data_IF_029474717597
#
_entry.id   IF_029474717597
#
_cell.length_a   1.000
_cell.length_b   1.000
_cell.length_c   1.000
_cell.angle_alpha   90.00
_cell.angle_beta   90.00
_cell.angle_gamma   90.00
#
_symmetry.space_group_name_H-M   'P 1'
#
loop_
_entity.id
_entity.type
_entity.pdbx_description
1 polymer ?
#
# COMPACT_ATOMS: atom_id res chain seq x y z
N UNK A 1 -3.00 -4.20 -23.02
CA UNK A 1 -1.50 -3.70 -22.82
C UNK A 1 -1.22 -3.92 -21.24
N UNK A 2 -1.55 -4.47 -19.87
CA UNK A 2 -1.73 -4.23 -18.58
C UNK A 2 -0.26 -3.87 -17.72
N UNK A 3 -0.47 -2.41 -17.58
CA UNK A 3 0.60 -2.04 -16.71
C UNK A 3 1.25 -2.33 -15.69
N UNK A 4 1.56 -3.36 -15.37
CA UNK A 4 2.54 -4.20 -14.23
C UNK A 4 3.19 -2.97 -13.40
N UNK A 5 2.94 -1.94 -13.20
CA UNK A 5 3.87 -1.25 -12.76
C UNK A 5 3.36 -0.44 -11.40
N UNK A 6 4.01 -0.84 -10.51
CA UNK A 6 3.12 -0.74 -9.31
C UNK A 6 3.36 0.70 -8.39
N UNK A 7 3.38 2.08 -9.24
CA UNK A 7 3.54 3.12 -9.81
C UNK A 7 2.07 3.47 -10.40
N UNK A 8 1.46 2.69 -11.11
CA UNK A 8 0.21 3.48 -12.17
C UNK A 8 -1.33 3.07 -11.04
N UNK A 9 -2.05 3.84 -10.92
CA UNK A 9 -3.53 4.07 -10.15
C UNK A 9 -4.22 2.76 -10.91
N UNK A 10 -3.96 2.17 -11.70
CA UNK A 10 -4.54 0.11 -12.15
C UNK A 10 -3.96 -0.56 -11.80
N UNK A 11 -3.08 -0.19 -10.55
CA UNK A 11 -2.76 -1.51 -10.19
C UNK A 11 -3.41 -2.57 -8.86
N UNK A 12 -3.82 -3.65 -9.46
CA UNK A 12 -4.66 -4.49 -9.13
C UNK A 12 -4.41 -4.82 -7.74
N UNK A 13 -3.41 -4.83 -7.05
CA UNK A 13 -2.78 -5.40 -5.60
C UNK A 13 -3.03 -4.23 -4.63
N UNK A 14 -3.96 -2.96 -4.67
CA UNK A 14 -4.33 -2.32 -3.87
C UNK A 14 -4.55 -2.77 -2.45
N UNK A 15 -4.23 -2.92 -1.10
CA UNK A 15 -4.74 -3.43 -0.09
C UNK A 15 -5.77 -2.59 0.42
N UNK A 16 -5.26 -1.17 0.62
CA UNK A 16 -6.17 0.28 1.16
C UNK A 16 -5.41 1.19 0.47
N UNK A 17 -6.17 2.39 0.22
CA UNK A 17 -5.99 3.15 0.38
C UNK A 17 -6.54 4.43 1.91
N UNK A 18 -5.30 5.21 2.14
CA UNK A 18 -4.86 5.19 3.73
C UNK A 18 -6.00 6.84 3.82
N UNK A 19 -5.74 7.54 2.57
CA UNK A 19 -6.64 8.53 1.95
C UNK A 19 -5.79 9.19 0.46
N UNK A 20 -5.70 10.40 -0.10
CA UNK A 20 -6.07 10.68 -1.44
C UNK A 20 -4.07 10.73 -1.53
N UNK A 21 -3.59 11.02 -0.80
CA UNK A 21 -1.91 11.25 -1.11
C UNK A 21 -1.34 9.89 -0.53
N UNK A 22 -1.79 8.34 0.40
CA UNK A 22 -1.13 7.45 0.65
C UNK A 22 -2.24 6.20 0.44
N UNK A 23 -1.59 5.51 -0.10
CA UNK A 23 -2.26 3.85 0.07
C UNK A 23 -1.31 3.04 0.21
N UNK A 24 -1.89 1.74 0.66
CA UNK A 24 -0.81 -0.04 1.04
C UNK A 24 -1.40 -0.34 -0.07
N UNK A 25 -0.10 -1.07 -0.91
CA UNK A 25 -0.24 -2.07 -2.09
C UNK A 25 0.62 -3.45 -1.94
N UNK A 26 0.32 -4.13 -2.14
CA UNK A 26 1.20 -5.45 -2.41
C UNK A 26 2.42 -5.46 -3.07
N UNK A 27 3.13 -5.84 -3.20
CA UNK A 27 5.00 -5.94 -4.45
C UNK A 27 4.21 -7.12 -5.18
N UNK A 28 4.63 -6.73 -6.78
CA UNK A 28 4.53 -7.56 -7.81
C UNK A 28 4.88 -9.37 -7.35
N UNK A 29 5.91 -9.31 -6.44
CA UNK A 29 6.02 -10.69 -5.94
C UNK A 29 5.16 -11.23 -4.43
N UNK A 30 4.48 -10.45 -4.12
CA UNK A 30 3.60 -10.68 -3.14
C UNK A 30 4.23 -11.04 -1.66
N UNK A 31 5.54 -10.93 -1.88
CA UNK A 31 6.33 -10.95 -0.20
C UNK A 31 6.55 -9.87 0.56
N UNK A 32 6.05 -8.44 0.40
CA UNK A 32 6.16 -7.34 0.91
C UNK A 32 5.06 -6.45 0.99
N UNK A 33 4.66 -5.54 1.68
CA UNK A 33 3.64 -4.83 1.61
C UNK A 33 4.16 -3.12 1.10
N UNK A 34 3.69 -2.54 0.64
CA UNK A 34 5.11 -0.91 0.05
C UNK A 34 3.92 0.42 0.42
N UNK A 35 3.88 0.93 1.32
CA UNK A 35 3.80 2.33 1.99
C UNK A 35 4.25 2.80 0.15
N UNK A 36 3.27 3.64 -0.22
CA UNK A 36 2.81 4.27 -1.44
C UNK A 36 2.52 5.44 -1.09
N UNK A 37 3.16 6.95 -1.48
CA UNK A 37 3.14 8.70 -1.88
C UNK A 37 2.41 8.61 -2.64
N UNK A 38 1.49 9.60 -2.98
CA UNK A 38 1.34 10.41 -4.27
C UNK A 38 2.32 11.52 -4.48
N UNK A 39 3.23 11.78 -5.68
CA UNK A 39 4.05 12.57 -5.92
C UNK A 39 2.99 13.81 -6.72
N UNK A 40 1.55 13.34 -7.17
CA UNK A 40 1.49 14.34 -8.08
C UNK A 40 0.32 13.15 -9.33
N UNK A 41 -0.07 14.28 -10.05
CA UNK A 41 -0.15 13.51 -11.66
C UNK A 41 0.21 13.92 -12.88
N UNK A 42 0.33 12.97 -13.60
CA UNK A 42 1.17 13.41 -15.01
C UNK A 42 0.32 12.86 -16.17
N UNK A 43 0.11 13.71 -16.91
CA UNK A 43 -0.85 13.10 -18.20
C UNK A 43 -2.25 12.19 -17.62
N UNK A 44 -3.13 13.26 -16.86
CA UNK A 44 -4.05 12.55 -16.12
C UNK A 44 -3.84 10.96 -15.45
N UNK A 45 -2.94 10.31 -15.05
CA UNK A 45 -2.56 9.64 -14.15
C UNK A 45 -1.88 9.90 -12.91
N UNK A 46 -1.77 9.65 -11.57
CA UNK A 46 -1.74 9.58 -10.64
C UNK A 46 -0.39 8.79 -10.54
N UNK A 47 1.15 9.48 -10.00
CA UNK A 47 2.18 8.77 -9.71
C UNK A 47 2.38 8.48 -8.38
N UNK A 48 2.14 6.94 -8.00
CA UNK A 48 2.56 6.50 -6.96
C UNK A 48 4.14 6.63 -6.45
N UNK A 49 4.88 6.85 -5.40
CA UNK A 49 6.36 6.03 -5.21
C UNK A 49 6.23 5.84 -3.92
N UNK A 50 6.94 4.52 -3.82
CA UNK A 50 7.19 3.45 -2.53
C UNK A 50 8.12 4.21 -1.63
N UNK A 51 7.83 4.56 -0.45
CA UNK A 51 8.14 5.25 0.66
C UNK A 51 8.58 4.50 1.68
N UNK A 52 7.95 2.85 1.53
CA UNK A 52 8.23 1.92 2.88
C UNK A 52 8.08 0.82 2.22
N UNK A 53 8.98 -0.71 3.22
CA UNK A 53 8.58 -1.47 2.64
C UNK A 53 8.43 -2.43 3.69
N UNK A 54 7.36 -3.33 3.90
CA UNK A 54 7.35 -3.95 5.08
C UNK A 54 6.60 -5.57 4.89
N UNK A 55 7.57 -6.40 5.35
CA UNK A 55 6.92 -7.96 5.38
C UNK A 55 5.68 -8.10 6.31
N UNK A 56 5.87 -7.23 7.86
CA UNK A 56 5.17 -7.62 8.69
C UNK A 56 3.99 -6.36 9.08
N UNK A 57 2.93 -6.85 9.52
CA UNK A 57 1.72 -5.56 9.94
C UNK A 57 1.82 -4.74 10.83
N UNK A 58 2.54 -4.81 11.61
CA UNK A 58 3.15 -4.08 12.78
C UNK A 58 4.49 -3.22 12.37
N UNK A 59 4.80 -3.51 11.55
CA UNK A 59 6.01 -2.50 11.18
C UNK A 59 5.08 -1.57 9.86
N UNK A 60 4.37 -2.03 9.64
CA UNK A 60 3.51 -1.31 8.08
C UNK A 60 2.69 -0.36 8.51
N UNK A 61 1.68 -0.93 10.37
CA UNK A 61 1.12 0.08 11.19
C UNK A 61 1.95 1.29 11.15
N UNK A 62 3.14 0.72 12.23
CA UNK A 62 3.89 2.14 12.67
C UNK A 62 4.25 2.92 11.56
N UNK A 63 5.17 2.37 10.43
CA UNK A 63 5.53 3.60 9.31
C UNK A 63 4.11 4.28 8.74
N UNK A 64 3.19 4.28 8.52
CA UNK A 64 1.89 4.58 8.21
C UNK A 64 1.76 5.97 9.58
N UNK A 65 1.93 5.52 10.48
CA UNK A 65 1.47 6.82 11.62
C UNK A 65 3.18 7.37 11.76
N UNK A 66 4.29 6.72 11.86
CA UNK A 66 5.56 7.43 11.30
C UNK A 66 5.61 8.44 10.29
N UNK A 67 4.89 8.50 9.05
CA UNK A 67 4.82 9.56 8.31
C UNK A 67 3.35 10.33 7.88
N UNK A 68 3.08 10.52 9.54
CA UNK A 68 1.89 10.99 9.64
C UNK A 68 0.52 11.27 8.73
N UNK A 69 0.41 10.06 8.13
CA UNK A 69 -0.63 9.47 7.30
C UNK A 69 -2.26 9.29 8.25
N UNK A 70 -2.96 10.45 7.53
CA UNK A 70 -4.19 10.81 8.42
C UNK A 70 -5.30 9.33 7.60
N UNK A 71 -5.46 8.36 8.47
CA UNK A 71 -6.31 7.64 7.69
C UNK A 71 -7.81 7.94 7.30
N UNK A 72 -8.48 7.43 5.98
CA UNK A 72 -9.59 7.52 6.03
C UNK A 72 -10.55 6.52 6.96
N UNK A 73 -11.78 6.73 7.20
CA UNK A 73 -12.80 5.60 7.88
C UNK A 73 -12.54 3.89 7.03
N UNK A 74 -12.59 2.88 7.99
CA UNK A 74 -11.99 1.60 7.49
C UNK A 74 -10.59 1.12 6.60
N UNK A 75 -9.81 2.38 6.67
CA UNK A 75 -8.38 1.74 6.18
C UNK A 75 -7.50 1.58 7.71
N UNK A 76 -7.94 1.85 8.60
CA UNK A 76 -7.36 1.43 9.82
C UNK A 76 -7.44 -0.31 9.79
N UNK A 77 -8.96 -0.50 10.08
CA UNK A 77 -9.85 -1.77 10.16
C UNK A 77 -9.00 -2.78 9.13
N UNK A 78 -9.18 -2.40 7.85
CA UNK A 78 -8.28 -3.04 6.41
C UNK A 78 -6.91 -3.59 7.15
N UNK A 79 -6.14 -2.39 7.54
CA UNK A 79 -4.58 -2.66 7.92
C UNK A 79 -4.45 -4.02 9.14
N UNK A 80 -5.34 -3.38 10.40
CA UNK A 80 -5.72 -4.22 11.28
C UNK A 80 -6.05 -5.91 10.81
N UNK A 81 -6.97 -6.83 9.94
CA UNK A 81 -7.69 -7.48 8.99
C UNK A 81 -6.15 -7.98 8.62
N UNK A 82 -5.21 -7.38 8.18
CA UNK A 82 -3.82 -8.21 7.97
C UNK A 82 -3.04 -8.96 8.96
N UNK A 83 -2.78 -10.20 7.91
CA UNK A 83 -1.57 -11.40 8.85
C UNK A 83 -0.65 -10.55 9.12
N UNK A 84 -0.10 -11.24 10.42
CA UNK A 84 1.01 -10.66 11.39
C UNK A 84 2.33 -10.50 10.23
N UNK A 85 2.57 -11.77 9.58
CA UNK A 85 3.01 -11.62 8.33
C UNK A 85 2.87 -11.92 6.95
N UNK A 86 3.18 -11.41 5.68
CA UNK A 86 2.41 -11.14 4.18
C UNK A 86 2.84 -12.71 3.76
N UNK A 87 3.63 -13.70 4.38
CA UNK A 87 3.79 -15.07 3.99
C UNK A 87 2.67 -15.87 4.13
N UNK A 88 2.04 -15.48 5.24
CA UNK A 88 0.67 -16.14 5.62
C UNK A 88 -0.32 -15.81 4.69
N UNK A 89 -0.63 -14.49 3.65
CA UNK A 89 -1.40 -14.82 2.61
C UNK A 89 -1.04 -15.15 1.67
N UNK A 90 -0.18 -16.52 1.44
CA UNK A 90 -0.04 -17.44 0.12
C UNK A 90 -0.42 -18.44 0.91
N UNK A 91 -0.64 -18.90 1.91
CA UNK A 91 -1.12 -20.29 1.94
C UNK A 91 -2.76 -20.13 2.09
N UNK A 92 -3.73 -19.23 1.71
CA UNK A 92 -5.10 -19.52 1.27
C UNK A 92 -5.38 -19.84 -0.29
#
# INVERSE_FOLDING_TARGET
MTSQRERTDDYDRVVTKINDRWRVIICRDGIQWILQKREGERDGRARWTGVSYSTGRKALIRVVFDHGCEPQPGAMDCLNALPEKIEQMKNE
#
